data_IF_156503403953
#
_entry.id   IF_156503403953
#
_cell.length_a   1.000
_cell.length_b   1.000
_cell.length_c   1.000
_cell.angle_alpha   90.00
_cell.angle_beta   90.00
_cell.angle_gamma   90.00
#
_symmetry.space_group_name_H-M   'P 1'
#
loop_
_entity.id
_entity.type
_entity.pdbx_description
1 polymer ?
#
# COMPACT_ATOMS: atom_id res chain seq x y z
N UNK A 1 -0.95 35.54 -11.94
CA UNK A 1 -1.00 33.64 -11.69
C UNK A 1 -0.01 33.13 -10.78
N UNK A 2 -0.25 32.85 -9.55
CA UNK A 2 0.39 32.03 -8.70
C UNK A 2 1.17 30.62 -9.32
N UNK A 3 2.01 30.00 -8.66
CA UNK A 3 2.49 29.28 -9.14
C UNK A 3 1.55 27.73 -8.38
N UNK A 4 0.88 26.57 -8.88
CA UNK A 4 0.25 25.74 -8.82
C UNK A 4 1.34 25.26 -7.26
N UNK A 5 0.34 24.67 -6.42
CA UNK A 5 0.82 23.86 -5.39
C UNK A 5 0.42 22.65 -4.91
N UNK A 6 1.13 21.79 -4.61
CA UNK A 6 1.01 20.21 -4.55
C UNK A 6 1.52 19.67 -2.94
N UNK A 7 0.68 19.03 -2.41
CA UNK A 7 0.32 18.23 -1.08
C UNK A 7 -0.37 16.96 -1.45
N UNK A 8 0.96 16.42 0.11
CA UNK A 8 0.25 14.91 0.07
C UNK A 8 -0.76 14.91 0.70
N UNK A 9 -1.69 14.02 1.45
CA UNK A 9 -2.63 13.89 2.05
C UNK A 9 -2.50 12.21 2.53
N UNK A 10 -2.51 12.06 3.63
CA UNK A 10 -2.70 10.18 4.11
C UNK A 10 -4.63 9.99 4.00
N UNK A 11 -4.91 9.80 3.14
CA UNK A 11 -6.89 9.20 3.09
C UNK A 11 -6.94 8.15 3.74
N UNK A 12 -6.58 7.05 3.97
CA UNK A 12 -6.84 6.05 4.44
C UNK A 12 -5.23 5.69 4.89
N UNK A 13 -5.26 5.49 6.56
CA UNK A 13 -3.48 4.87 6.94
C UNK A 13 -3.74 3.24 6.90
N UNK A 14 -2.87 2.23 6.84
CA UNK A 14 -2.53 1.21 7.25
C UNK A 14 -3.44 0.38 7.86
N UNK A 15 -4.54 -0.05 7.31
CA UNK A 15 -4.89 -1.33 8.18
C UNK A 15 -5.33 -2.82 7.33
N UNK A 16 -5.08 -3.65 7.87
CA UNK A 16 -5.71 -4.77 7.16
C UNK A 16 -7.46 -5.30 6.50
N UNK A 17 -6.87 -6.03 5.42
CA UNK A 17 -8.58 -6.54 5.14
C UNK A 17 -8.32 -8.22 5.35
N UNK A 18 -9.07 -8.91 6.15
CA UNK A 18 -8.73 -9.90 6.60
C UNK A 18 -9.04 -10.79 4.92
N UNK A 19 -9.04 -12.28 4.94
CA UNK A 19 -9.34 -13.08 4.03
C UNK A 19 -11.51 -12.70 4.29
N UNK A 20 -11.76 -12.83 3.20
CA UNK A 20 -13.25 -13.00 3.16
C UNK A 20 -13.70 -11.97 3.70
N UNK A 21 -13.45 -10.18 3.77
CA UNK A 21 -13.81 -9.34 3.94
C UNK A 21 -13.70 -8.35 3.19
N UNK A 22 -14.81 -7.39 3.39
CA UNK A 22 -14.62 -6.30 2.41
C UNK A 22 -14.66 -5.17 3.09
N UNK A 23 -13.53 -4.01 2.94
CA UNK A 23 -13.13 -3.24 3.60
C UNK A 23 -13.75 -1.60 2.93
N UNK A 24 -14.44 -0.43 3.18
CA UNK A 24 -14.49 0.52 3.25
C UNK A 24 -13.72 1.61 3.35
N UNK A 25 -13.04 2.35 2.41
CA UNK A 25 -11.33 2.94 2.65
C UNK A 25 -12.69 4.71 3.35
N UNK A 26 -12.00 5.77 3.77
CA UNK A 26 -12.17 6.63 4.50
C UNK A 26 -12.45 7.48 3.08
N UNK A 27 -13.88 8.59 2.90
CA UNK A 27 -13.62 9.45 1.79
C UNK A 27 -13.42 10.53 2.28
N UNK A 28 -12.66 10.85 1.13
CA UNK A 28 -11.71 12.43 0.99
C UNK A 28 -12.57 12.93 0.05
N UNK A 29 -12.06 14.60 0.49
CA UNK A 29 -12.64 15.66 -0.33
C UNK A 29 -11.98 16.60 -1.28
N UNK A 30 -11.83 16.06 -2.16
CA UNK A 30 -11.08 16.74 -3.66
C UNK A 30 -11.72 18.03 -4.35
N UNK A 31 -13.23 18.53 -4.17
CA UNK A 31 -13.73 19.29 -4.48
C UNK A 31 -12.64 20.45 -5.08
N UNK A 32 -12.32 21.28 -4.32
CA UNK A 32 -11.34 22.66 -4.18
C UNK A 32 -9.89 22.19 -5.33
N UNK A 33 -9.89 20.63 -5.57
CA UNK A 33 -8.60 20.48 -6.42
C UNK A 33 -8.70 20.76 -7.97
N UNK A 34 -7.94 21.25 -8.41
CA UNK A 34 -7.70 21.61 -9.90
C UNK A 34 -7.23 20.00 -10.26
N UNK A 35 -6.54 19.35 -10.03
CA UNK A 35 -6.28 17.68 -9.63
C UNK A 35 -6.10 16.41 -9.22
N UNK A 36 -5.94 15.68 -8.90
CA UNK A 36 -5.39 14.96 -7.89
C UNK A 36 -5.00 12.97 -8.74
N UNK A 37 -4.06 13.02 -8.00
CA UNK A 37 -3.68 11.29 -7.82
C UNK A 37 -4.31 10.48 -6.83
N UNK A 38 -4.86 9.49 -6.75
CA UNK A 38 -4.86 8.70 -5.57
C UNK A 38 -3.87 7.24 -5.91
N UNK A 39 -3.35 7.13 -4.30
CA UNK A 39 -1.92 5.86 -4.75
C UNK A 39 -2.59 5.25 -3.99
N UNK A 40 -2.34 4.30 -4.27
CA UNK A 40 -2.87 2.87 -3.44
C UNK A 40 -1.84 1.52 -2.77
N UNK A 41 -1.56 1.56 -2.11
CA UNK A 41 -0.57 0.32 -1.78
C UNK A 41 -0.82 -0.42 -0.93
N UNK A 42 -0.87 -1.88 -1.37
CA UNK A 42 -1.18 -3.46 -1.02
C UNK A 42 -0.28 -3.97 -0.94
N UNK A 43 -0.21 -4.77 0.34
CA UNK A 43 0.78 -6.28 0.58
C UNK A 43 -0.25 -7.00 0.97
N UNK A 44 0.59 -8.76 0.26
CA UNK A 44 0.11 -9.47 1.60
C UNK A 44 0.64 -10.19 2.38
N UNK A 45 -0.03 -10.58 3.49
CA UNK A 45 0.36 -10.79 4.96
C UNK A 45 0.46 -12.14 5.42
N UNK A 46 0.09 -13.39 4.54
CA UNK A 46 -0.19 -14.29 5.09
C UNK A 46 0.24 -15.25 3.71
N UNK A 47 1.02 -16.69 3.84
CA UNK A 47 1.91 -17.44 2.73
C UNK A 47 0.86 -18.46 2.49
N UNK A 48 -0.09 -18.06 1.64
CA UNK A 48 -1.23 -18.82 1.13
C UNK A 48 -1.23 -18.04 -0.25
N UNK A 49 -1.31 -19.25 -1.02
CA UNK A 49 -2.07 -18.83 -3.11
C UNK A 49 -2.88 -17.70 -2.96
N UNK A 50 -2.57 -16.65 -3.63
CA UNK A 50 -3.64 -15.58 -3.65
C UNK A 50 -3.71 -15.34 -4.86
N UNK A 51 -5.04 -15.08 -5.81
CA UNK A 51 -5.45 -14.81 -7.08
C UNK A 51 -5.88 -13.90 -7.34
N UNK A 52 -6.07 -12.79 -6.14
CA UNK A 52 -6.07 -11.41 -5.99
C UNK A 52 -7.45 -10.76 -5.44
N UNK A 53 -6.75 -9.70 -4.85
CA UNK A 53 -8.15 -8.44 -4.04
C UNK A 53 -8.86 -7.69 -5.36
N UNK A 54 -9.97 -7.66 -5.25
CA UNK A 54 -10.60 -6.81 -5.70
C UNK A 54 -10.55 -5.44 -5.66
N UNK A 55 -9.80 -4.52 -6.38
CA UNK A 55 -10.11 -3.10 -5.57
C UNK A 55 -10.50 -2.82 -6.62
N UNK A 56 -11.52 -1.09 -5.99
CA UNK A 56 -12.73 -0.58 -6.85
C UNK A 56 -12.28 1.26 -6.13
N UNK A 57 -12.09 1.78 -7.11
CA UNK A 57 -12.26 3.42 -6.98
C UNK A 57 -13.32 3.90 -6.81
N UNK A 58 -13.89 4.57 -6.15
CA UNK A 58 -15.53 5.17 -5.83
C UNK A 58 -15.15 6.70 -5.87
N UNK A 59 -15.92 7.46 -7.11
CA UNK A 59 -16.10 8.90 -7.22
C UNK A 59 -17.37 9.23 -6.80
N UNK A 60 -17.28 10.59 -6.11
CA UNK A 60 -18.40 11.22 -6.24
C UNK A 60 -18.79 12.47 -6.53
N UNK A 61 -20.36 12.82 -6.91
CA UNK A 61 -20.31 14.16 -7.36
C UNK A 61 -20.55 15.40 -6.76
N UNK A 62 -20.82 14.88 -5.79
CA UNK A 62 -21.50 15.68 -4.15
C UNK A 62 -20.14 15.93 -2.99
N UNK A 63 -20.68 16.67 -2.47
CA UNK A 63 -19.39 17.15 -1.65
C UNK A 63 -19.63 16.51 0.23
N UNK A 64 -20.71 16.01 0.02
CA UNK A 64 -21.22 15.25 1.41
C UNK A 64 -22.33 14.31 1.10
N UNK A 65 -22.72 13.54 2.26
CA UNK A 65 -23.09 12.72 1.80
C UNK A 65 -23.06 10.79 1.19
N UNK A 66 -24.09 9.86 1.27
CA UNK A 66 -23.33 9.05 1.20
C UNK A 66 -24.03 7.64 -0.06
N UNK A 67 -25.06 8.65 -0.69
CA UNK A 67 -25.84 8.13 -1.70
C UNK A 67 -25.38 7.96 -3.15
N UNK A 68 -24.76 9.11 -3.55
CA UNK A 68 -24.73 9.11 -4.89
C UNK A 68 -23.05 9.07 -5.39
N UNK A 69 -22.25 8.00 -5.71
CA UNK A 69 -21.08 6.99 -6.03
C UNK A 69 -21.38 6.22 -7.17
N UNK A 70 -20.17 6.97 -7.59
CA UNK A 70 -20.16 6.03 -9.25
C UNK A 70 -18.73 4.98 -9.10
N UNK A 71 -18.91 3.92 -9.72
CA UNK A 71 -17.41 3.31 -9.67
C UNK A 71 -16.75 3.49 -10.65
N UNK A 72 -15.95 3.51 -10.75
CA UNK A 72 -14.68 3.52 -11.46
C UNK A 72 -14.28 1.85 -12.21
N UNK A 73 -13.71 1.84 -13.36
CA UNK A 73 -13.30 0.14 -13.63
C UNK A 73 -12.70 -0.56 -12.60
N UNK A 74 -12.89 -1.75 -11.96
CA UNK A 74 -12.39 -2.17 -10.94
C UNK A 74 -10.74 -2.79 -11.54
N UNK A 75 -10.04 -3.06 -10.56
CA UNK A 75 -8.84 -4.34 -11.31
C UNK A 75 -8.48 -4.96 -9.95
N UNK A 76 -7.80 -6.01 -10.36
CA UNK A 76 -7.42 -6.92 -9.46
C UNK A 76 -5.93 -7.19 -9.33
N UNK A 77 -5.90 -7.17 -7.68
CA UNK A 77 -4.22 -7.52 -7.44
C UNK A 77 -4.13 -6.98 -5.68
N UNK A 78 -2.87 -7.72 -5.18
CA UNK A 78 -1.35 -8.17 -5.91
C UNK A 78 -1.89 -9.76 -5.81
N UNK A 79 -1.26 -10.58 -6.96
CA UNK A 79 -1.44 -12.12 -6.71
C UNK A 79 -0.11 -12.96 -6.68
N UNK A 80 -0.02 -14.06 -5.99
CA UNK A 80 0.64 -14.28 -6.08
C UNK A 80 0.99 -15.38 -4.36
N UNK A 81 1.97 -16.11 -4.29
CA UNK A 81 2.27 -16.82 -2.90
C UNK A 81 3.52 -15.59 -2.25
N UNK A 82 2.92 -15.23 -1.25
CA UNK A 82 4.25 -14.63 -0.41
C UNK A 82 5.05 -15.83 0.17
N UNK A 83 6.43 -14.94 0.46
CA UNK A 83 7.55 -15.54 1.55
C UNK A 83 7.17 -14.75 2.29
N UNK A 84 7.87 -15.00 3.37
CA UNK A 84 8.11 -14.21 4.66
C UNK A 84 9.70 -14.51 5.42
N UNK A 85 10.23 -13.57 5.89
CA UNK A 85 10.76 -13.80 6.46
C UNK A 85 11.16 -12.49 7.98
N UNK A 86 11.85 -12.81 8.73
CA UNK A 86 12.30 -11.54 9.98
C UNK A 86 13.33 -10.95 10.19
N UNK A 87 12.83 -9.95 10.31
CA UNK A 87 14.38 -8.67 10.75
C UNK A 87 14.70 -9.66 11.89
N UNK A 88 16.49 -10.17 12.11
CA UNK A 88 16.65 -10.39 12.82
C UNK A 88 17.85 -9.35 13.89
N UNK A 89 18.25 -8.15 13.41
CA UNK A 89 18.54 -6.62 13.91
C UNK A 89 17.90 -6.73 14.93
N UNK A 90 18.80 -6.07 16.02
CA UNK A 90 17.65 -5.72 17.26
C UNK A 90 18.24 -4.24 17.74
N UNK A 91 17.70 -3.04 17.08
CA UNK A 91 16.59 -3.01 16.52
C UNK A 91 17.20 -3.02 14.80
N UNK A 92 16.50 -3.18 14.16
CA UNK A 92 16.61 -2.07 12.84
C UNK A 92 16.43 -0.82 12.84
N UNK A 93 17.59 0.07 12.82
CA UNK A 93 17.57 1.43 13.48
C UNK A 93 16.76 2.04 12.27
N UNK A 94 16.30 3.25 12.47
CA UNK A 94 15.37 4.24 11.39
C UNK A 94 16.37 4.83 10.31
N UNK A 95 16.20 5.13 9.39
CA UNK A 95 16.99 5.40 8.30
C UNK A 95 18.00 4.09 7.69
N UNK A 96 18.03 2.88 8.46
CA UNK A 96 18.66 1.88 7.42
C UNK A 96 18.03 1.69 6.39
N UNK A 97 19.28 0.80 5.55
CA UNK A 97 19.08 0.54 4.17
C UNK A 97 18.91 -0.94 4.03
N UNK A 98 19.66 -1.67 5.32
CA UNK A 98 19.86 -3.15 4.92
C UNK A 98 19.12 -3.61 6.23
N UNK A 99 18.48 -4.60 6.24
CA UNK A 99 18.34 -5.67 7.02
C UNK A 99 19.03 -6.91 6.79
N UNK A 100 19.35 -7.86 8.18
CA UNK A 100 19.76 -9.50 8.48
C UNK A 100 18.81 -9.82 8.46
N UNK A 101 18.64 -11.17 7.90
CA UNK A 101 18.04 -11.93 7.99
C UNK A 101 18.23 -13.34 7.47
N UNK A 102 17.47 -14.66 7.97
CA UNK A 102 18.07 -15.93 7.93
C UNK A 102 17.79 -16.64 6.64
N UNK A 103 16.52 -16.43 5.55
CA UNK A 103 16.62 -16.52 4.95
C UNK A 103 15.92 -15.21 3.63
N UNK A 104 16.87 -15.14 1.98
CA UNK A 104 16.38 -14.80 1.26
C UNK A 104 15.70 -15.67 0.03
N UNK A 105 15.29 -17.09 0.08
CA UNK A 105 13.93 -17.61 -0.22
C UNK A 105 12.24 -16.58 -0.90
N UNK A 106 12.37 -16.40 -2.53
CA UNK A 106 11.60 -15.52 -2.70
C UNK A 106 11.60 -14.41 -2.82
N UNK A 107 12.95 -13.78 -2.33
CA UNK A 107 13.47 -12.27 -2.19
C UNK A 107 13.92 -11.79 -3.76
N UNK A 108 13.54 -12.02 -4.61
CA UNK A 108 14.71 -11.91 -5.89
C UNK A 108 14.47 -10.22 -5.81
N UNK A 109 15.73 -9.70 -6.12
CA UNK A 109 15.53 -8.14 -5.91
C UNK A 109 15.67 -8.18 -7.28
N UNK A 110 15.12 -7.25 -7.62
CA UNK A 110 14.39 -6.47 -8.96
C UNK A 110 14.55 -5.34 -8.86
N UNK A 111 14.78 -3.89 -9.77
CA UNK A 111 14.50 -2.68 -9.51
C UNK A 111 13.68 -1.92 -9.55
N UNK A 112 12.10 -2.73 -9.82
CA UNK A 112 11.04 -2.55 -9.20
C UNK A 112 10.09 -3.36 -7.99
N UNK A 113 10.89 -4.14 -7.46
CA UNK A 113 10.27 -5.10 -6.16
C UNK A 113 9.83 -4.24 -5.15
N UNK A 114 8.58 -4.23 -5.04
CA UNK A 114 8.29 -3.24 -3.55
C UNK A 114 7.93 -4.77 -2.62
N UNK A 115 8.81 -4.81 -1.45
CA UNK A 115 8.26 -5.29 -0.21
C UNK A 115 7.69 -4.91 1.04
N UNK A 116 7.47 -5.51 1.93
CA UNK A 116 6.55 -5.18 2.86
C UNK A 116 6.94 -5.28 4.78
N UNK A 117 7.59 -4.68 4.57
CA UNK A 117 7.73 -4.32 6.26
C UNK A 117 6.47 -4.24 7.18
N UNK A 118 5.72 -5.15 7.92
CA UNK A 118 5.09 -5.77 8.79
C UNK A 118 5.07 -5.36 10.26
N UNK A 119 5.16 -4.09 10.71
CA UNK A 119 4.96 -3.88 11.86
C UNK A 119 3.93 -4.16 12.92
N UNK A 120 4.25 -4.20 14.32
CA UNK A 120 2.91 -4.79 15.19
C UNK A 120 1.87 -3.70 15.26
N UNK A 121 2.46 -2.67 15.31
CA UNK A 121 1.80 -1.63 15.27
C UNK A 121 1.52 -1.36 13.53
N UNK A 122 0.50 -1.66 12.77
CA UNK A 122 0.24 -1.45 11.05
C UNK A 122 0.75 -0.17 10.72
N UNK A 123 0.12 0.87 11.72
CA UNK A 123 0.54 2.29 11.48
C UNK A 123 1.62 2.41 11.04
N UNK A 124 2.88 1.91 11.42
CA UNK A 124 4.22 1.83 11.60
C UNK A 124 5.13 1.07 10.51
N UNK A 125 4.02 0.34 9.95
CA UNK A 125 4.51 -0.26 8.74
C UNK A 125 5.27 0.21 7.18
N UNK A 126 6.03 -0.41 6.47
CA UNK A 126 6.11 0.10 5.64
C UNK A 126 6.57 -0.39 4.05
N UNK A 127 6.80 0.23 3.12
CA UNK A 127 6.86 -0.76 1.71
C UNK A 127 8.60 0.20 1.52
N UNK A 128 9.06 -0.94 1.09
CA UNK A 128 10.48 -0.42 0.26
C UNK A 128 10.64 -1.29 -0.72
N UNK A 129 11.83 -0.82 -1.84
CA UNK A 129 12.08 -0.94 -2.77
C UNK A 129 13.22 -1.89 -2.29
N UNK A 130 13.03 -3.11 -3.01
CA UNK A 130 14.43 -3.91 -2.85
C UNK A 130 15.62 -3.85 -3.90
N UNK A 131 16.77 -3.81 -3.73
CA UNK A 131 17.78 -3.30 -4.50
C UNK A 131 18.54 -4.81 -4.42
N UNK A 132 18.34 -5.68 -3.75
CA UNK A 132 19.54 -6.78 -3.03
C UNK A 132 19.29 -7.42 -2.36
N UNK A 133 19.75 -9.36 -2.40
CA UNK A 133 18.97 -9.59 -1.79
C UNK A 133 20.98 -10.69 -1.45
N UNK A 134 20.86 -10.53 -0.45
CA UNK A 134 22.39 -11.22 0.16
C UNK A 134 21.75 -12.77 0.67
N UNK A 135 22.18 -13.81 -0.06
CA UNK A 135 21.91 -15.54 0.04
C UNK A 135 21.92 -15.59 1.70
N UNK A 136 20.45 -16.14 2.09
CA UNK A 136 20.57 -16.41 3.55
C UNK A 136 21.54 -15.21 4.47
N UNK A 137 21.58 -14.07 4.45
CA UNK A 137 22.34 -13.46 4.96
C UNK A 137 21.29 -11.93 4.99
N UNK A 138 21.04 -11.14 3.96
CA UNK A 138 20.44 -9.49 4.18
C UNK A 138 19.72 -9.29 2.96
N UNK A 139 18.67 -8.52 3.14
CA UNK A 139 18.15 -7.41 2.22
C UNK A 139 18.15 -6.37 2.34
N UNK A 140 18.98 -5.76 1.00
CA UNK A 140 18.95 -4.15 1.07
C UNK A 140 18.23 -3.60 -0.10
N UNK A 141 17.40 -2.30 0.48
CA UNK A 141 16.68 -1.32 -0.29
C UNK A 141 17.28 -0.06 -0.48
N UNK A 142 16.13 0.57 -1.45
CA UNK A 142 16.66 1.76 -1.99
C UNK A 142 16.87 2.88 -1.18
N UNK A 143 15.54 3.09 -0.60
CA UNK A 143 15.64 4.28 0.57
C UNK A 143 15.56 4.13 1.85
N UNK A 144 16.26 4.93 2.88
CA UNK A 144 16.68 4.12 4.49
C UNK A 144 14.66 3.99 4.95
N UNK A 145 14.55 3.06 5.84
CA UNK A 145 13.38 2.87 6.36
C UNK A 145 12.56 4.23 7.26
N UNK A 146 11.78 4.66 7.23
CA UNK A 146 11.07 5.72 8.05
C UNK A 146 11.14 5.56 10.13
N UNK A 147 10.38 4.18 10.26
CA UNK A 147 10.71 3.98 11.77
C UNK A 147 11.72 2.85 12.42
N UNK A 148 12.10 2.96 13.19
CA UNK A 148 12.40 2.03 13.56
C UNK A 148 11.61 0.62 13.99
N UNK A 149 12.69 -0.68 13.58
CA UNK A 149 11.99 -2.28 13.19
C UNK A 149 12.40 -3.13 14.18
N UNK A 150 11.67 -3.42 15.46
CA UNK A 150 12.41 -4.61 15.87
C UNK A 150 12.91 -5.86 15.62
N UNK A 151 13.62 -6.56 16.08
CA UNK A 151 14.09 -7.74 16.01
C UNK A 151 12.48 -8.75 15.98
N UNK A 152 11.84 -9.81 14.87
CA UNK A 152 11.09 -10.53 14.66
C UNK A 152 9.84 -10.01 14.18
N UNK A 153 10.21 -8.71 13.14
CA UNK A 153 9.51 -8.07 12.42
C UNK A 153 9.02 -8.32 10.89
N UNK A 154 8.34 -8.72 10.54
CA UNK A 154 7.99 -9.44 9.81
C UNK A 154 8.25 -8.88 8.28
N UNK A 155 8.62 -9.14 7.34
CA UNK A 155 9.00 -8.43 5.71
C UNK A 155 8.29 -9.70 4.66
N UNK A 156 7.29 -9.00 4.36
CA UNK A 156 6.64 -9.93 3.43
C UNK A 156 7.05 -9.65 1.54
N UNK A 157 7.38 -10.36 0.75
CA UNK A 157 7.57 -10.35 -0.56
C UNK A 157 6.62 -9.67 -1.77
N UNK A 158 5.84 -9.99 -1.79
CA UNK A 158 4.52 -9.17 -2.10
C UNK A 158 4.14 -8.45 -1.70
N UNK A 159 4.34 -6.79 -2.56
CA UNK A 159 3.36 -5.87 -2.17
C UNK A 159 3.50 -4.99 -3.86
N UNK A 160 2.50 -4.28 -3.38
CA UNK A 160 2.29 -3.19 -5.09
C UNK A 160 1.20 -1.67 -4.77
N UNK A 161 2.26 -0.83 -5.22
CA UNK A 161 1.66 0.44 -5.03
C UNK A 161 0.86 0.62 -6.98
N UNK A 162 -0.41 1.22 -6.73
CA UNK A 162 -0.93 1.87 -7.98
C UNK A 162 -1.30 3.14 -7.83
N UNK A 163 -1.20 3.68 -8.74
CA UNK A 163 -1.79 5.31 -9.17
C UNK A 163 -2.77 5.43 -9.96
N UNK A 164 -3.56 6.63 -9.76
CA UNK A 164 -4.93 6.70 -10.31
C UNK A 164 -5.32 8.21 -10.11
N UNK A 165 -5.09 8.73 -11.31
CA UNK A 165 -5.34 10.20 -11.94
C UNK A 165 -7.59 10.05 -11.61
N UNK A 166 -7.52 10.92 -10.67
CA UNK A 166 -9.12 10.96 -10.90
C UNK A 166 -9.46 12.32 -11.61
N UNK A 167 -10.87 11.48 -12.28
CA UNK A 167 -11.42 12.63 -13.24
C UNK A 167 -11.68 13.96 -12.72
N UNK A 168 -11.73 14.55 -13.83
CA UNK A 168 -11.84 16.36 -13.41
C UNK A 168 -13.30 16.32 -13.45
N UNK A 169 -13.89 17.02 -12.15
CA UNK A 169 -14.79 17.18 -11.48
C UNK A 169 -15.40 16.17 -10.43
N UNK A 170 -14.66 15.52 -9.96
CA UNK A 170 -14.49 14.19 -9.06
C UNK A 170 -14.59 15.37 -7.78
N UNK A 171 -15.43 14.96 -6.66
CA UNK A 171 -15.93 16.29 -5.68
C UNK A 171 -15.40 15.64 -3.98
N UNK A 172 -15.62 13.85 -3.83
CA UNK A 172 -15.18 13.24 -3.03
C UNK A 172 -14.65 11.80 -3.71
N UNK A 173 -13.44 11.25 -3.11
CA UNK A 173 -13.20 9.77 -3.72
C UNK A 173 -12.98 8.85 -2.71
N UNK A 174 -13.37 7.83 -2.91
CA UNK A 174 -12.76 6.51 -1.63
C UNK A 174 -12.40 5.23 -2.12
N UNK A 175 -11.67 4.55 -1.61
CA UNK A 175 -11.68 3.17 -2.14
C UNK A 175 -11.93 1.41 -1.40
N UNK A 176 -12.62 1.21 -1.87
CA UNK A 176 -13.23 -0.17 -1.60
C UNK A 176 -12.20 -1.27 -1.79
N UNK A 177 -11.81 -1.94 -1.09
CA UNK A 177 -10.87 -3.44 -0.76
C UNK A 177 -11.67 -4.60 -0.43
N UNK A 178 -11.79 -5.27 -1.84
CA UNK A 178 -12.59 -6.92 -1.59
C UNK A 178 -11.74 -7.73 -1.93
N UNK A 179 -11.69 -7.82 -0.75
CA UNK A 179 -11.04 -9.65 -0.56
C UNK A 179 -11.73 -10.40 -0.03
N UNK A 180 -12.83 -11.24 -1.09
CA UNK A 180 -13.94 -11.70 -1.00
C UNK A 180 -13.50 -12.86 -2.65
N UNK A 181 -13.04 -11.68 -3.01
CA UNK A 181 -12.77 -12.40 -4.66
C UNK A 181 -11.53 -14.03 -4.75
N UNK A 182 -10.96 -13.69 -3.95
CA UNK A 182 -10.22 -14.90 -3.75
C UNK A 182 -10.10 -15.66 -2.05
N UNK A 183 -11.27 -16.35 -2.11
CA UNK A 183 -12.16 -17.01 -0.96
C UNK A 183 -11.64 -18.07 0.01
N UNK A 184 -9.93 -18.50 -0.92
CA UNK A 184 -9.24 -19.51 0.07
C UNK A 184 -7.78 -18.34 -0.14
N UNK A 185 -7.80 -16.96 -0.47
CA UNK A 185 -6.53 -16.27 -0.39
C UNK A 185 -5.69 -15.65 1.27
N UNK A 186 -4.67 -14.77 0.79
CA UNK A 186 -4.24 -14.37 1.95
C UNK A 186 -4.74 -13.06 2.73
N UNK A 187 -4.77 -12.66 3.31
CA UNK A 187 -5.21 -11.12 3.86
C UNK A 187 -4.30 -10.25 3.42
N UNK A 188 -4.82 -9.13 3.50
CA UNK A 188 -4.17 -8.01 2.25
C UNK A 188 -4.05 -6.51 3.97
N UNK A 189 -3.34 -5.84 3.38
CA UNK A 189 -2.74 -4.69 4.10
C UNK A 189 -2.90 -3.94 3.22
N UNK A 190 -3.96 -2.50 3.71
CA UNK A 190 -3.62 -1.61 2.40
C UNK A 190 -3.69 0.03 2.71
N UNK A 191 -2.84 1.13 2.11
CA UNK A 191 -2.79 2.22 2.69
C UNK A 191 -3.25 3.19 1.61
N UNK A 192 -3.59 3.95 1.57
CA UNK A 192 -4.40 5.53 0.37
C UNK A 192 -3.79 6.57 0.80
N UNK A 193 -3.53 6.98 -0.10
CA UNK A 193 -2.92 8.63 -0.03
C UNK A 193 -3.73 9.13 -1.42
N UNK A 194 -3.15 10.71 -1.41
CA UNK A 194 -3.54 10.99 -2.27
C UNK A 194 -2.87 12.81 -2.47
N UNK A 195 -2.41 12.55 -4.12
CA UNK A 195 -1.74 13.78 -4.02
C UNK A 195 -2.37 15.15 -4.78
N UNK A 196 -2.39 16.29 -3.94
CA UNK A 196 -3.42 17.18 -4.46
C UNK A 196 -3.02 18.30 -4.77
N UNK A 197 -3.25 18.70 -6.40
CA UNK A 197 -3.35 20.37 -6.70
C UNK A 197 -3.88 21.00 -6.69
N UNK A 198 -3.32 22.57 -6.24
CA UNK A 198 -4.06 23.93 -6.03
C UNK A 198 -3.67 24.55 -6.93
N UNK A 199 -4.49 25.11 -7.94
CA UNK A 199 -3.96 26.80 -8.69
C UNK A 199 -4.54 27.16 -7.82
N UNK A 200 -3.66 28.75 -8.37
CA UNK A 200 -3.62 30.23 -7.25
C UNK A 200 -4.38 31.38 -8.15
#
# INVERSE_FOLDING_TARGET
>A
MGAPTKTVAAVDEWANVAQNAVREGAAVDVSGLDGAILHIDIALTAAVAHTGTKITVQISSNTSGDEDWTELPPFIGPTGTPNTENITNNPLSAASITATVANTTGYVADETRIIYINYVTIANSELVLLVSAVTDTSLTWLDGTTNEHAQTTPVWNIAKTYAFELPWGTNRARVIIDNTYDPDGAAVDTKTRISKVVGN
#
